data_IF_536442771605
#
_entry.id   IF_536442771605
#
_cell.length_a   1.000
_cell.length_b   1.000
_cell.length_c   1.000
_cell.angle_alpha   90.00
_cell.angle_beta   90.00
_cell.angle_gamma   90.00
#
_symmetry.space_group_name_H-M   'P 1'
#
loop_
_entity.id
_entity.type
_entity.pdbx_description
1 polymer ?
#
# COMPACT_ATOMS: atom_id res chain seq x y z
N UNK A 1 -26.47 25.17 -30.74
CA UNK A 1 -25.59 25.25 -29.39
C UNK A 1 -26.25 24.82 -27.81
N UNK A 2 -27.34 25.04 -27.80
CA UNK A 2 -27.94 24.37 -26.40
C UNK A 2 -28.03 22.97 -26.73
N UNK A 3 -28.70 22.46 -27.84
CA UNK A 3 -28.97 20.84 -27.95
C UNK A 3 -27.40 20.01 -27.81
N UNK A 4 -26.53 20.26 -28.48
CA UNK A 4 -25.28 19.90 -28.26
C UNK A 4 -24.70 19.72 -26.37
N UNK A 5 -25.13 21.27 -26.20
CA UNK A 5 -24.61 21.38 -24.60
C UNK A 5 -25.53 20.62 -23.94
N UNK A 6 -26.58 20.27 -23.65
CA UNK A 6 -27.47 19.09 -23.38
C UNK A 6 -27.33 17.46 -23.37
N UNK A 7 -26.94 16.97 -24.63
CA UNK A 7 -25.87 16.05 -25.26
C UNK A 7 -24.46 15.50 -24.41
N UNK A 8 -24.07 16.64 -24.43
CA UNK A 8 -22.47 16.34 -23.58
C UNK A 8 -23.04 16.42 -21.89
N UNK A 9 -23.73 17.08 -21.53
CA UNK A 9 -24.13 16.95 -20.08
C UNK A 9 -25.02 15.55 -19.80
N UNK A 10 -25.89 15.09 -20.66
CA UNK A 10 -26.19 13.94 -20.43
C UNK A 10 -24.94 12.81 -20.26
N UNK A 11 -24.22 12.57 -21.68
CA UNK A 11 -22.73 11.77 -21.38
C UNK A 11 -22.03 11.82 -20.32
N UNK A 12 -21.85 12.89 -19.59
CA UNK A 12 -20.96 13.25 -18.85
C UNK A 12 -21.66 12.64 -17.68
N UNK A 13 -22.73 12.70 -17.52
CA UNK A 13 -23.44 12.27 -16.12
C UNK A 13 -23.46 10.69 -16.04
N UNK A 14 -23.95 10.05 -17.05
CA UNK A 14 -24.02 8.86 -17.37
C UNK A 14 -22.62 7.76 -17.33
N UNK A 15 -21.50 8.91 -18.43
CA UNK A 15 -20.38 8.04 -17.83
C UNK A 15 -19.98 7.88 -16.21
N UNK A 16 -20.14 9.32 -15.32
CA UNK A 16 -19.53 9.54 -14.54
C UNK A 16 -20.42 8.57 -13.30
N UNK A 17 -21.59 8.30 -13.69
CA UNK A 17 -22.23 7.20 -12.82
C UNK A 17 -21.76 5.17 -13.48
N UNK A 18 -21.34 5.02 -14.33
CA UNK A 18 -21.26 3.68 -15.35
C UNK A 18 -19.71 3.67 -14.26
N UNK A 19 -18.46 4.61 -14.14
CA UNK A 19 -17.44 4.84 -13.62
C UNK A 19 -17.79 4.89 -11.54
N UNK A 20 -18.95 4.27 -11.56
CA UNK A 20 -19.38 4.56 -9.84
C UNK A 20 -18.80 6.14 -9.15
N UNK A 21 -18.89 7.15 -9.84
CA UNK A 21 -18.44 7.98 -9.34
C UNK A 21 -17.15 8.19 -8.79
N UNK A 22 -16.03 7.86 -9.37
CA UNK A 22 -14.88 7.40 -9.12
C UNK A 22 -13.71 8.22 -10.02
N UNK A 23 -14.39 8.49 -10.99
CA UNK A 23 -13.90 9.34 -11.89
C UNK A 23 -13.45 10.94 -12.28
N UNK A 24 -12.07 11.68 -11.38
CA UNK A 24 -11.68 13.06 -11.88
C UNK A 24 -11.77 13.19 -13.59
N UNK A 25 -11.83 14.49 -13.57
CA UNK A 25 -11.92 14.95 -15.05
C UNK A 25 -11.75 14.55 -15.74
N UNK A 26 -10.02 14.16 -15.66
CA UNK A 26 -9.38 14.03 -16.97
C UNK A 26 -9.73 12.31 -17.07
N UNK A 27 -9.50 11.48 -16.07
CA UNK A 27 -10.33 9.95 -16.83
C UNK A 27 -11.38 10.04 -17.12
N UNK A 28 -12.52 10.98 -16.08
CA UNK A 28 -13.83 10.93 -17.19
C UNK A 28 -13.71 11.00 -18.56
N UNK A 29 -12.70 12.53 -18.99
CA UNK A 29 -12.51 12.84 -20.36
C UNK A 29 -12.40 11.44 -21.33
N UNK A 30 -10.89 10.71 -20.66
CA UNK A 30 -10.23 9.53 -21.09
C UNK A 30 -11.34 8.96 -21.88
N UNK A 31 -12.65 8.22 -20.45
CA UNK A 31 -12.91 7.29 -20.67
C UNK A 31 -14.49 7.87 -21.66
N UNK A 32 -14.60 9.17 -22.12
CA UNK A 32 -15.70 9.52 -22.80
C UNK A 32 -15.27 9.23 -24.53
N UNK A 33 -14.06 9.99 -24.47
CA UNK A 33 -12.75 9.28 -26.13
C UNK A 33 -12.89 8.06 -26.27
N UNK A 34 -12.57 7.03 -25.09
CA UNK A 34 -12.77 5.82 -25.87
C UNK A 34 -14.24 4.90 -25.79
N UNK A 35 -15.38 5.60 -25.35
CA UNK A 35 -16.38 4.89 -25.88
C UNK A 35 -17.39 5.91 -27.19
N UNK A 36 -15.92 7.23 -27.80
CA UNK A 36 -16.01 7.73 -29.08
C UNK A 36 -16.86 9.09 -29.01
N UNK A 37 -16.83 9.27 -27.60
CA UNK A 37 -17.67 10.72 -27.36
C UNK A 37 -16.19 11.29 -27.54
N UNK A 38 -16.32 12.97 -28.11
CA UNK A 38 -15.04 13.77 -28.02
C UNK A 38 -15.80 14.82 -27.42
N UNK A 39 -15.93 14.93 -26.53
CA UNK A 39 -15.99 16.21 -25.71
C UNK A 39 -15.09 16.59 -25.15
N UNK A 40 -14.64 18.37 -25.06
CA UNK A 40 -13.20 18.53 -24.78
C UNK A 40 -12.98 18.55 -23.16
N UNK A 41 -11.80 18.58 -22.58
CA UNK A 41 -11.67 18.33 -21.04
C UNK A 41 -12.20 19.29 -20.64
N UNK A 42 -12.08 20.60 -21.03
CA UNK A 42 -12.69 21.74 -20.79
C UNK A 42 -14.47 21.53 -20.43
N UNK A 43 -15.14 21.48 -21.52
CA UNK A 43 -16.00 21.06 -21.59
C UNK A 43 -16.81 19.87 -20.23
N UNK A 44 -15.78 18.93 -20.29
CA UNK A 44 -16.32 17.99 -19.10
C UNK A 44 -16.04 18.60 -17.29
N UNK A 45 -14.84 19.17 -17.23
CA UNK A 45 -14.43 20.13 -15.93
C UNK A 45 -15.99 20.92 -16.29
N UNK A 46 -16.48 22.07 -16.91
CA UNK A 46 -17.60 23.10 -16.64
C UNK A 46 -18.77 22.30 -16.70
N UNK A 47 -19.18 21.14 -16.90
CA UNK A 47 -20.25 21.03 -16.68
C UNK A 47 -20.15 19.94 -15.18
N UNK A 48 -19.04 19.10 -14.73
CA UNK A 48 -18.82 18.72 -13.69
C UNK A 48 -19.06 19.88 -12.38
N UNK A 49 -18.41 21.14 -12.84
CA UNK A 49 -18.65 22.37 -12.02
C UNK A 49 -20.18 22.65 -11.75
N UNK A 50 -20.76 22.89 -13.18
CA UNK A 50 -21.85 23.58 -12.71
C UNK A 50 -23.38 22.64 -12.43
N UNK A 51 -22.99 21.43 -12.48
CA UNK A 51 -23.94 20.36 -11.91
C UNK A 51 -23.94 19.98 -10.55
N UNK A 52 -22.42 19.99 -9.68
CA UNK A 52 -22.29 19.84 -8.92
C UNK A 52 -21.93 18.18 -8.75
N UNK A 53 -20.61 18.16 -10.03
CA UNK A 53 -20.47 16.01 -10.08
C UNK A 53 -19.40 15.82 -9.05
N UNK A 54 -19.19 15.69 -8.25
CA UNK A 54 -18.39 15.36 -7.38
C UNK A 54 -18.04 13.86 -7.37
N UNK A 55 -16.40 13.86 -7.63
CA UNK A 55 -15.71 12.60 -7.64
C UNK A 55 -15.80 11.92 -6.06
N UNK A 56 -16.98 10.86 -5.58
CA UNK A 56 -16.30 10.08 -4.57
C UNK A 56 -15.27 9.99 -4.27
N UNK A 57 -14.19 10.24 -3.72
CA UNK A 57 -12.74 10.23 -2.59
C UNK A 57 -12.83 8.88 -1.79
N UNK A 58 -11.77 8.14 -2.34
CA UNK A 58 -11.80 6.91 -1.07
C UNK A 58 -11.67 7.67 0.24
N UNK A 59 -12.29 6.66 0.93
CA UNK A 59 -11.98 7.41 2.59
C UNK A 59 -10.35 7.51 3.09
N UNK A 60 -10.54 8.47 3.77
CA UNK A 60 -8.70 9.48 4.42
C UNK A 60 -8.09 8.15 4.79
N UNK A 61 -7.29 7.89 4.02
CA UNK A 61 -5.87 6.99 5.02
C UNK A 61 -6.15 6.88 5.96
N UNK A 62 -6.10 5.51 6.68
CA UNK A 62 -6.62 5.45 8.05
C UNK A 62 -5.04 4.91 8.38
N UNK A 63 -4.47 5.86 9.50
CA UNK A 63 -2.50 6.00 10.10
C UNK A 63 -3.13 4.29 10.59
N UNK A 64 -2.58 3.07 10.32
CA UNK A 64 -2.63 1.56 10.58
C UNK A 64 -1.09 1.70 11.66
N UNK A 65 -0.25 2.16 11.37
CA UNK A 65 1.50 2.28 12.08
C UNK A 65 1.27 3.92 13.17
N UNK A 66 1.35 2.66 14.21
CA UNK A 66 2.22 3.90 15.33
C UNK A 66 3.58 3.77 15.82
N UNK A 67 4.23 5.21 14.54
CA UNK A 67 5.12 5.57 14.50
C UNK A 67 5.80 6.60 15.42
N UNK A 68 4.82 7.03 16.38
CA UNK A 68 4.96 8.29 16.88
C UNK A 68 5.21 7.81 18.88
N UNK A 69 6.51 6.97 18.92
CA UNK A 69 6.97 6.20 20.36
C UNK A 69 8.37 7.13 20.44
N UNK A 70 8.93 6.56 21.34
CA UNK A 70 10.42 6.74 21.97
C UNK A 70 11.07 5.63 21.91
N UNK A 71 10.75 4.40 21.21
CA UNK A 71 11.84 3.28 21.39
C UNK A 71 13.30 3.82 20.44
N UNK A 72 14.46 3.49 20.44
CA UNK A 72 15.12 2.94 19.16
C UNK A 72 15.09 2.93 17.80
N UNK A 73 15.29 3.43 16.95
CA UNK A 73 15.23 3.76 15.12
C UNK A 73 16.61 3.63 14.85
N UNK A 74 16.80 2.36 14.09
CA UNK A 74 17.87 2.38 13.28
C UNK A 74 18.03 3.11 12.14
N UNK A 75 19.24 3.44 11.49
CA UNK A 75 19.23 4.70 10.71
C UNK A 75 18.91 3.42 9.31
N UNK A 76 17.95 4.49 8.30
CA UNK A 76 17.60 3.75 6.94
C UNK A 76 19.12 3.69 6.07
N UNK A 77 19.64 2.64 6.05
CA UNK A 77 20.30 1.31 5.95
C UNK A 77 20.03 1.34 4.20
N UNK A 78 19.23 1.05 3.83
CA UNK A 78 18.43 0.34 2.34
C UNK A 78 18.86 1.73 1.69
N UNK A 79 18.10 3.15 1.76
CA UNK A 79 18.08 4.09 1.04
C UNK A 79 17.19 4.21 -0.10
N UNK A 80 16.26 3.66 -0.30
CA UNK A 80 15.29 3.68 -0.92
C UNK A 80 16.24 2.93 -2.39
N UNK A 81 16.72 2.05 -2.33
CA UNK A 81 17.95 1.34 -2.93
C UNK A 81 17.39 -0.28 -3.09
N UNK A 82 16.25 -0.81 -3.76
CA UNK A 82 15.34 -2.00 -3.34
C UNK A 82 16.47 -2.85 -4.74
N UNK A 83 16.90 -2.06 -5.63
CA UNK A 83 18.09 -3.29 -6.24
C UNK A 83 19.01 -3.94 -5.68
N UNK A 84 19.12 -5.26 -5.16
CA UNK A 84 20.38 -6.51 -4.77
C UNK A 84 20.42 -6.91 -6.04
N UNK A 85 21.66 -7.64 -5.47
CA UNK A 85 22.37 -8.22 -6.53
C UNK A 85 22.62 -10.25 -6.21
N UNK A 86 22.11 -10.10 -4.59
CA UNK A 86 21.76 -11.79 -4.87
C UNK A 86 21.51 -11.95 -3.59
N UNK A 87 20.88 -13.14 -3.69
CA UNK A 87 19.77 -13.69 -2.28
C UNK A 87 20.48 -13.25 -0.79
N UNK A 88 19.45 -12.96 -0.04
CA UNK A 88 19.69 -12.96 1.81
C UNK A 88 21.07 -11.64 1.52
N UNK A 89 20.67 -10.49 0.55
CA UNK A 89 21.64 -9.22 0.71
C UNK A 89 20.45 -8.19 1.15
N UNK A 90 19.01 -8.08 1.20
CA UNK A 90 17.88 -7.53 1.79
C UNK A 90 16.72 -7.99 1.66
N UNK A 91 16.14 -7.93 3.12
CA UNK A 91 15.20 -8.40 3.47
C UNK A 91 14.35 -7.20 3.64
N UNK A 92 12.88 -7.53 3.73
CA UNK A 92 12.03 -6.30 3.64
C UNK A 92 11.11 -6.83 4.30
N UNK A 93 10.19 -6.72 5.67
CA UNK A 93 9.35 -7.00 6.50
C UNK A 93 8.08 -6.04 6.89
N UNK A 94 6.77 -6.44 6.49
CA UNK A 94 5.70 -5.83 6.70
C UNK A 94 4.50 -6.77 7.56
N UNK A 95 3.66 -5.91 7.90
CA UNK A 95 2.46 -6.57 8.40
C UNK A 95 1.19 -6.28 7.41
N UNK A 96 0.40 -7.16 7.38
CA UNK A 96 -0.94 -7.07 6.22
C UNK A 96 -2.03 -7.24 7.18
N UNK A 97 -3.02 -6.54 7.12
CA UNK A 97 -4.02 -7.07 7.76
C UNK A 97 -5.32 -7.72 6.69
N UNK A 98 -5.88 -8.69 7.82
CA UNK A 98 -6.59 -9.75 6.73
C UNK A 98 -8.33 -9.86 7.47
N UNK A 99 -8.92 -9.54 6.72
CA UNK A 99 -10.25 -9.66 6.97
C UNK A 99 -11.12 -10.78 6.94
N UNK A 100 -11.33 -11.58 8.13
CA UNK A 100 -11.82 -12.73 8.25
C UNK A 100 -13.45 -12.77 8.94
N UNK A 101 -14.11 -13.74 8.93
CA UNK A 101 -15.65 -13.61 9.20
C UNK A 101 -15.72 -13.46 10.42
N UNK A 102 -14.35 -14.51 11.24
CA UNK A 102 -13.91 -14.03 12.67
C UNK A 102 -13.04 -13.12 13.08
N UNK A 103 -13.26 -12.21 12.05
CA UNK A 103 -12.70 -10.83 12.94
C UNK A 103 -11.28 -10.94 12.15
N UNK A 104 -10.26 -9.62 12.40
CA UNK A 104 -9.16 -9.15 11.70
C UNK A 104 -7.83 -10.63 12.39
N UNK A 105 -7.18 -10.91 11.38
CA UNK A 105 -5.75 -11.63 11.44
C UNK A 105 -4.35 -10.18 10.74
N UNK A 106 -3.57 -10.85 11.14
CA UNK A 106 -2.67 -9.98 10.94
C UNK A 106 -1.28 -11.16 10.33
N UNK A 107 -0.71 -10.86 9.39
CA UNK A 107 0.21 -11.67 8.81
C UNK A 107 1.43 -10.40 8.50
N UNK A 108 2.36 -11.02 9.25
CA UNK A 108 3.96 -10.49 9.25
C UNK A 108 5.00 -11.59 8.25
N UNK A 109 5.36 -10.69 7.04
CA UNK A 109 5.80 -11.49 6.13
C UNK A 109 7.18 -10.88 6.13
N UNK A 110 7.97 -11.63 5.93
CA UNK A 110 9.71 -11.45 5.65
C UNK A 110 10.11 -11.92 4.06
N UNK A 111 10.34 -11.01 3.07
CA UNK A 111 10.72 -10.89 1.73
C UNK A 111 11.77 -10.65 2.03
N UNK A 112 12.50 -11.37 0.42
CA UNK A 112 14.01 -11.31 0.09
C UNK A 112 13.77 -10.41 -1.41
N UNK A 113 14.41 -9.49 -0.88
CA UNK A 113 14.27 -8.04 -1.99
C UNK A 113 14.82 -8.57 -3.51
N UNK A 114 16.04 -9.80 -3.66
CA UNK A 114 16.34 -10.44 -4.86
C UNK A 114 15.71 -11.19 -5.26
N UNK A 115 14.93 -12.98 -4.60
CA UNK A 115 14.37 -13.64 -5.02
C UNK A 115 12.56 -13.50 -5.13
N UNK A 116 12.27 -12.20 -4.47
CA UNK A 116 11.18 -12.22 -4.15
C UNK A 116 10.17 -12.85 -3.34
N UNK A 117 10.67 -13.67 -3.14
CA UNK A 117 10.24 -14.98 -2.19
C UNK A 117 10.28 -14.73 -0.46
N UNK A 118 9.02 -15.09 -0.33
CA UNK A 118 8.36 -14.88 1.02
C UNK A 118 9.37 -15.99 2.07
N UNK A 119 10.50 -15.46 2.76
CA UNK A 119 11.36 -16.37 3.44
C UNK A 119 11.07 -16.55 4.76
N UNK A 120 9.95 -15.98 5.11
CA UNK A 120 8.99 -16.13 6.71
C UNK A 120 8.02 -15.52 6.98
N UNK A 121 7.15 -15.62 7.67
CA UNK A 121 5.90 -15.27 7.84
C UNK A 121 5.73 -16.08 9.63
N UNK A 122 4.37 -15.17 10.02
CA UNK A 122 3.63 -15.48 10.75
C UNK A 122 2.21 -15.07 11.12
N UNK A 123 1.33 -15.54 11.51
CA UNK A 123 -0.03 -15.04 11.52
C UNK A 123 -0.72 -15.39 12.93
N UNK A 124 -1.31 -13.97 13.54
CA UNK A 124 -1.98 -14.19 14.63
C UNK A 124 -3.26 -13.33 15.14
N UNK A 125 -4.10 -13.35 15.78
CA UNK A 125 -4.97 -12.52 16.25
C UNK A 125 -4.89 -10.94 16.34
N UNK A 126 -3.88 -10.89 17.35
CA UNK A 126 -3.27 -9.31 17.15
C UNK A 126 -1.99 -9.05 16.70
N UNK A 127 -2.39 -7.81 16.54
CA UNK A 127 -0.80 -7.12 15.80
C UNK A 127 0.52 -6.39 17.00
N UNK A 128 0.81 -7.99 17.57
CA UNK A 128 2.49 -7.34 18.50
C UNK A 128 3.85 -8.06 18.08
N UNK A 129 4.33 -7.50 18.63
CA UNK A 129 6.15 -7.56 18.53
C UNK A 129 6.20 -9.61 18.74
N UNK A 130 5.78 -9.69 19.22
CA UNK A 130 5.74 -11.63 18.97
C UNK A 130 5.61 -12.19 17.62
N UNK A 131 4.50 -11.62 17.06
CA UNK A 131 4.37 -11.46 15.29
C UNK A 131 5.42 -11.39 14.74
N UNK A 132 5.86 -10.19 14.58
CA UNK A 132 7.05 -10.15 14.12
C UNK A 132 8.53 -10.67 14.05
N UNK A 133 8.74 -10.97 15.35
CA UNK A 133 9.92 -11.95 15.48
C UNK A 133 9.46 -13.35 15.50
N UNK A 134 8.27 -13.69 15.81
CA UNK A 134 8.16 -15.39 14.50
C UNK A 134 8.43 -15.30 13.28
N UNK A 135 7.43 -14.18 12.40
CA UNK A 135 8.17 -14.63 10.85
C UNK A 135 10.46 -14.02 10.66
N UNK A 136 10.72 -13.25 11.69
CA UNK A 136 11.92 -13.23 11.79
C UNK A 136 12.47 -14.47 11.78
N UNK A 137 12.48 -14.95 13.03
CA UNK A 137 12.86 -16.31 13.11
C UNK A 137 12.85 -17.35 12.38
N UNK A 138 11.74 -17.44 11.39
CA UNK A 138 11.14 -18.43 10.55
C UNK A 138 11.89 -18.04 9.74
N UNK A 139 12.32 -16.66 9.11
CA UNK A 139 12.88 -16.46 7.84
C UNK A 139 14.55 -16.79 7.81
N UNK A 140 15.09 -16.74 9.48
CA UNK A 140 16.14 -16.44 9.67
C UNK A 140 16.81 -18.51 9.93
N UNK A 141 15.84 -19.30 9.59
CA UNK A 141 15.98 -20.50 10.51
C UNK A 141 15.88 -21.57 8.85
N UNK A 142 14.88 -20.68 7.88
CA UNK A 142 14.56 -21.05 7.05
C UNK A 142 15.87 -20.48 5.64
N UNK A 143 16.62 -19.49 5.56
CA UNK A 143 17.51 -19.16 4.44
C UNK A 143 19.09 -19.03 5.67
N UNK A 144 19.52 -18.96 6.84
CA UNK A 144 20.66 -19.44 7.17
C UNK A 144 21.58 -18.08 7.06
N UNK A 145 21.00 -16.48 6.60
CA UNK A 145 21.59 -15.74 6.24
C UNK A 145 23.15 -15.27 6.79
N UNK A 146 24.39 -14.53 6.01
CA UNK A 146 25.09 -14.28 6.57
C UNK A 146 24.93 -12.97 7.45
N UNK A 147 26.08 -13.14 7.99
CA UNK A 147 25.74 -11.56 9.05
C UNK A 147 26.06 -9.85 8.38
N UNK A 148 26.38 -9.78 7.08
CA UNK A 148 25.71 -9.14 6.37
C UNK A 148 24.22 -8.60 5.44
N UNK A 149 23.28 -9.33 6.09
CA UNK A 149 22.09 -9.27 5.62
C UNK A 149 21.26 -8.00 5.87
N UNK A 150 20.82 -6.85 5.43
CA UNK A 150 19.89 -5.65 6.09
C UNK A 150 18.54 -6.53 6.06
N UNK A 151 17.97 -6.34 6.64
CA UNK A 151 16.40 -6.27 7.26
C UNK A 151 15.89 -4.70 7.26
N UNK A 152 14.80 -4.45 6.43
CA UNK A 152 13.84 -3.43 6.48
C UNK A 152 12.61 -3.49 6.87
N UNK A 153 12.46 -2.45 7.91
CA UNK A 153 11.06 -3.04 7.98
C UNK A 153 10.34 -1.38 8.04
N UNK A 154 8.87 -0.67 8.38
CA UNK A 154 8.66 0.40 8.47
C UNK A 154 9.11 1.04 10.35
N UNK A 155 8.46 2.47 10.48
CA UNK A 155 9.11 2.16 11.66
C UNK A 155 7.83 1.88 13.06
N UNK A 156 7.28 0.92 13.00
CA UNK A 156 6.26 0.38 13.69
C UNK A 156 6.80 0.11 15.08
N UNK A 157 6.08 0.42 16.03
CA UNK A 157 5.92 -0.24 17.17
C UNK A 157 6.58 -1.26 17.43
N UNK A 158 6.01 -2.32 16.56
CA UNK A 158 6.55 -3.62 16.37
C UNK A 158 7.73 -4.20 16.28
N UNK A 159 8.18 -3.47 15.31
CA UNK A 159 9.95 -3.53 14.71
C UNK A 159 10.32 -3.23 15.48
N UNK A 160 10.26 -2.12 16.15
CA UNK A 160 10.90 -1.50 17.45
C UNK A 160 11.39 -1.60 18.92
N UNK A 161 10.61 -3.32 18.93
CA UNK A 161 10.34 -3.69 20.07
C UNK A 161 11.92 -4.17 20.53
N UNK A 162 12.12 -4.32 21.68
CA UNK A 162 13.32 -4.50 22.52
C UNK A 162 14.04 -6.54 21.77
N UNK A 163 12.84 -6.71 21.68
CA UNK A 163 12.78 -8.56 21.18
C UNK A 163 13.08 -8.72 19.98
N UNK A 164 12.68 -7.97 19.08
CA UNK A 164 12.80 -7.81 17.75
C UNK A 164 14.41 -7.49 17.12
N UNK A 165 14.99 -6.26 18.44
CA UNK A 165 15.90 -5.79 17.82
C UNK A 165 17.20 -6.31 18.35
N UNK A 166 16.71 -6.93 19.68
CA UNK A 166 17.63 -8.33 20.09
C UNK A 166 17.82 -9.66 19.30
N UNK A 167 17.05 -10.00 18.12
CA UNK A 167 16.80 -10.97 17.53
C UNK A 167 17.93 -10.76 16.33
N UNK A 168 17.65 -9.74 15.48
CA UNK A 168 18.37 -8.62 15.00
C UNK A 168 20.17 -8.83 15.37
N UNK A 169 20.55 -8.40 16.49
CA UNK A 169 21.73 -8.20 17.07
C UNK A 169 22.23 -9.73 17.08
N UNK A 170 21.70 -10.48 17.21
CA UNK A 170 21.94 -12.06 17.47
C UNK A 170 22.52 -12.40 15.94
N UNK A 171 21.84 -12.63 14.98
CA UNK A 171 22.45 -13.08 13.87
C UNK A 171 22.96 -12.16 12.62
#
# INVERSE_FOLDING_TARGET
QQIHRNQCELLVRVAHDETKQRYGCERLHAHLAEQGHHISQYMVRRIKEEYGIVCRRHKRFKVTTNSNHNKFIYPNLLDQKFDTSRPNEAWVSDITYIWTDEGWLYLAGVKDLYTKELVGYAIHKRMTADLVCRALNMAIKNKRPNQRLIVHSDRGSQYCSYDYHKIIKKH
#
